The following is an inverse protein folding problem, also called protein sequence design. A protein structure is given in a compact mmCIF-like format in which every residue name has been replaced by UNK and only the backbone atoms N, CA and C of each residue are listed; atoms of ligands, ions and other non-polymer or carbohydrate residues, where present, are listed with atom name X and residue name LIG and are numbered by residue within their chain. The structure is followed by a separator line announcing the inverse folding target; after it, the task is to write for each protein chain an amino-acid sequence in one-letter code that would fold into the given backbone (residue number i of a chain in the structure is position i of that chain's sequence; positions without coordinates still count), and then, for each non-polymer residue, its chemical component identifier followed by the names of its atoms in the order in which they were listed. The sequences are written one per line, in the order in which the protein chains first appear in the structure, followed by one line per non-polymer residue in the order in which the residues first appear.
data_IF_594011579336
#
_entry.id   IF_594011579336
#
_cell.length_a   1.000
_cell.length_b   1.000
_cell.length_c   1.000
_cell.angle_alpha   90.00
_cell.angle_beta   90.00
_cell.angle_gamma   90.00
#
_symmetry.space_group_name_H-M   'P 1'
#
loop_
_entity.id
_entity.type
_entity.pdbx_description
1 polymer ?
#
# COMPACT_ATOMS: atom_id res chain seq x y z
N UNK A 1 11.77 10.97 64.61
CA UNK A 1 11.38 12.26 63.67
C UNK A 1 11.65 11.64 62.30
N UNK A 2 10.83 10.84 61.75
CA UNK A 2 10.78 9.85 60.56
C UNK A 2 10.93 10.50 59.48
N UNK A 3 11.83 10.41 58.33
CA UNK A 3 12.09 10.86 57.08
C UNK A 3 11.82 9.90 56.15
N UNK A 4 10.00 10.86 56.15
CA UNK A 4 9.59 9.93 54.67
C UNK A 4 10.48 10.03 53.39
N UNK A 5 10.67 9.24 52.93
CA UNK A 5 11.53 8.93 51.48
C UNK A 5 10.35 9.30 50.52
N UNK A 6 9.93 10.26 49.87
CA UNK A 6 9.37 10.48 48.69
C UNK A 6 9.83 9.77 47.07
N UNK A 7 9.54 8.41 46.83
CA UNK A 7 9.91 8.15 45.68
C UNK A 7 8.86 8.68 44.59
N UNK A 8 9.34 10.08 43.49
CA UNK A 8 8.66 10.04 42.70
C UNK A 8 9.31 9.13 41.79
N UNK A 9 7.99 8.47 41.36
CA UNK A 9 7.94 7.32 40.03
C UNK A 9 7.96 8.36 38.57
N UNK A 10 8.85 9.07 38.19
CA UNK A 10 8.98 9.56 36.78
C UNK A 10 8.37 8.15 35.67
N UNK A 11 7.21 8.47 35.56
CA UNK A 11 6.72 7.62 34.53
C UNK A 11 6.92 7.33 32.71
N UNK A 12 7.99 6.86 32.43
CA UNK A 12 8.35 6.68 31.37
C UNK A 12 7.46 6.37 30.36
N UNK A 13 7.43 7.37 29.54
CA UNK A 13 6.54 6.92 28.51
C UNK A 13 7.04 6.61 27.02
N UNK A 14 7.22 5.03 27.69
CA UNK A 14 7.74 4.27 26.26
C UNK A 14 6.88 4.10 24.87
N UNK A 15 6.99 5.41 24.11
CA UNK A 15 6.41 4.49 22.90
C UNK A 15 6.08 3.29 22.63
N UNK A 16 5.17 2.96 22.67
CA UNK A 16 4.64 1.23 21.93
C UNK A 16 4.25 1.40 20.70
N UNK A 17 5.41 0.94 19.42
CA UNK A 17 5.62 0.66 18.59
C UNK A 17 4.35 -0.70 18.02
N UNK A 18 3.74 -0.37 17.06
CA UNK A 18 3.14 -2.13 16.23
C UNK A 18 3.98 -2.37 14.86
N UNK A 19 3.78 -3.38 14.81
CA UNK A 19 4.39 -3.90 13.43
C UNK A 19 4.21 -4.97 13.23
N UNK A 20 3.42 -4.60 11.98
CA UNK A 20 2.56 -5.62 10.76
C UNK A 20 3.91 -6.05 9.58
N UNK A 21 4.23 -7.48 9.70
CA UNK A 21 4.77 -7.95 8.49
C UNK A 21 4.20 -9.00 7.56
N UNK A 22 4.13 -9.10 6.93
CA UNK A 22 3.18 -10.40 5.52
C UNK A 22 4.17 -10.03 4.47
N UNK A 23 3.26 -11.27 3.19
CA UNK A 23 3.29 -11.27 2.16
C UNK A 23 2.34 -10.96 1.04
N UNK A 24 2.69 -10.25 0.13
CA UNK A 24 1.14 -9.33 -1.05
C UNK A 24 2.10 -9.23 -2.30
N UNK A 25 1.81 -9.28 -3.37
CA UNK A 25 2.52 -8.44 -4.67
C UNK A 25 3.58 -9.09 -5.22
N UNK A 26 3.75 -10.45 -4.77
CA UNK A 26 4.89 -10.86 -5.50
C UNK A 26 5.68 -11.22 -4.34
N UNK A 27 5.76 -10.27 -3.07
CA UNK A 27 7.32 -10.28 -2.24
C UNK A 27 6.39 -9.53 -0.66
N UNK A 28 7.68 -9.03 0.20
CA UNK A 28 7.05 -9.08 2.07
C UNK A 28 7.00 -7.76 1.96
N UNK A 29 6.02 -7.20 3.30
CA UNK A 29 6.29 -5.40 3.73
C UNK A 29 6.03 -6.25 5.05
N UNK A 30 7.23 -4.72 5.56
CA UNK A 30 6.97 -4.45 7.04
C UNK A 30 6.04 -3.04 6.93
N UNK A 31 5.12 -2.76 7.98
CA UNK A 31 4.89 -1.46 8.89
C UNK A 31 5.34 -1.05 9.96
N UNK A 32 5.63 -0.37 10.85
CA UNK A 32 5.89 -0.12 11.64
C UNK A 32 5.19 1.23 12.15
N UNK A 33 4.79 1.35 12.78
CA UNK A 33 3.54 2.75 13.15
C UNK A 33 3.64 2.89 15.17
N UNK A 34 3.43 3.98 15.63
CA UNK A 34 3.49 4.54 16.79
C UNK A 34 1.60 4.80 17.06
N UNK A 35 0.84 4.15 17.49
CA UNK A 35 -0.61 3.98 17.72
C UNK A 35 -0.76 2.79 18.58
N UNK A 36 -1.73 3.68 19.49
CA UNK A 36 -2.11 1.92 20.46
C UNK A 36 -4.06 1.36 19.72
N UNK A 37 -4.13 1.65 18.16
CA UNK A 37 -5.17 1.15 17.20
C UNK A 37 -4.86 -0.24 16.66
N UNK A 38 -5.20 -0.53 16.31
CA UNK A 38 -4.84 -1.83 15.36
C UNK A 38 -4.92 -1.84 13.69
N UNK A 39 -4.13 -0.87 13.41
CA UNK A 39 -4.50 -1.42 11.40
C UNK A 39 -4.18 -2.38 10.95
N UNK A 40 -4.24 -3.56 11.14
CA UNK A 40 -3.93 -4.74 10.24
C UNK A 40 -4.59 -5.32 9.43
N UNK A 41 -6.29 -4.66 9.46
CA UNK A 41 -7.38 -4.85 9.10
C UNK A 41 -7.18 -3.89 7.61
N UNK A 42 -7.01 -2.65 7.86
CA UNK A 42 -7.22 -1.62 6.85
C UNK A 42 -6.24 -1.95 6.20
N UNK A 43 -4.95 -2.21 6.73
CA UNK A 43 -3.44 -2.15 5.59
C UNK A 43 -3.88 -3.62 4.83
N UNK A 44 -4.45 -4.54 5.23
CA UNK A 44 -4.58 -5.54 4.28
C UNK A 44 -5.72 -4.98 3.04
N UNK A 45 -6.77 -4.49 3.85
CA UNK A 45 -8.02 -4.16 3.02
C UNK A 45 -7.54 -3.37 1.67
N UNK A 46 -6.34 -2.77 2.31
CA UNK A 46 -5.98 -1.55 1.38
C UNK A 46 -5.03 -2.25 0.02
N UNK A 47 -4.07 -3.42 0.27
CA UNK A 47 -3.05 -4.22 -0.40
C UNK A 47 -4.18 -4.84 -1.10
N UNK A 48 -5.27 -5.10 -0.68
CA UNK A 48 -6.40 -6.51 -1.57
C UNK A 48 -6.79 -5.12 -2.99
N UNK A 49 -7.32 -4.21 -2.40
CA UNK A 49 -7.81 -2.95 -3.03
C UNK A 49 -6.60 -2.86 -4.12
N UNK A 50 -5.34 -2.56 -3.95
CA UNK A 50 -4.65 -2.23 -4.98
C UNK A 50 -4.28 -3.79 -6.11
N UNK A 51 -4.57 -5.01 -5.54
CA UNK A 51 -4.39 -6.09 -5.70
C UNK A 51 -6.13 -6.29 -6.97
N UNK A 52 -7.14 -5.87 -6.75
CA UNK A 52 -7.93 -5.84 -7.23
C UNK A 52 -7.63 -4.52 -8.62
N UNK A 53 -7.23 -3.59 -8.19
CA UNK A 53 -6.89 -2.62 -9.21
C UNK A 53 -5.98 -2.98 -10.11
N UNK A 54 -4.62 -3.21 -9.81
CA UNK A 54 -3.77 -3.01 -10.65
C UNK A 54 -2.84 -4.37 -10.80
N UNK A 55 -3.19 -5.61 -10.01
CA UNK A 55 -2.58 -6.60 -10.46
C UNK A 55 -2.52 -7.24 -12.03
N UNK A 56 -1.63 -7.54 -12.80
CA UNK A 56 -1.50 -8.31 -13.75
C UNK A 56 -1.78 -9.36 -14.00
N UNK A 57 -1.84 -10.35 -12.55
CA UNK A 57 -1.56 -11.94 -12.52
C UNK A 57 -2.93 -12.49 -12.20
N UNK A 58 -4.10 -11.44 -11.69
CA UNK A 58 -5.57 -11.75 -10.94
C UNK A 58 -5.99 -11.65 -12.22
N UNK A 59 -6.76 -12.68 -13.15
CA UNK A 59 -7.49 -12.18 -14.08
C UNK A 59 -8.85 -11.13 -14.17
N UNK A 60 -9.28 -11.34 -12.81
CA UNK A 60 -10.49 -10.39 -12.45
C UNK A 60 -10.29 -8.81 -12.40
N UNK A 61 -9.17 -8.45 -12.42
CA UNK A 61 -8.35 -7.07 -11.85
C UNK A 61 -8.79 -6.17 -12.79
N UNK A 62 -8.64 -5.18 -12.35
CA UNK A 62 -9.51 -3.61 -13.48
C UNK A 62 -8.27 -3.83 -14.89
N UNK A 63 -7.42 -3.69 -14.11
CA UNK A 63 -5.99 -4.05 -15.51
C UNK A 63 -6.36 -4.96 -16.36
N UNK A 64 -6.19 -6.07 -15.82
CA UNK A 64 -6.25 -7.41 -16.65
C UNK A 64 -7.41 -7.24 -17.51
N UNK A 65 -8.39 -6.79 -16.92
CA UNK A 65 -9.95 -6.67 -17.89
C UNK A 65 -9.57 -5.76 -19.03
N UNK A 66 -9.21 -4.63 -18.71
CA UNK A 66 -8.71 -3.81 -19.80
C UNK A 66 -7.87 -4.31 -20.69
N UNK A 67 -6.81 -5.02 -20.57
CA UNK A 67 -5.97 -5.40 -21.49
C UNK A 67 -6.88 -6.57 -22.35
N UNK A 68 -7.66 -7.39 -21.59
CA UNK A 68 -8.97 -8.45 -22.24
C UNK A 68 -9.31 -7.25 -23.34
N UNK A 69 -10.06 -6.10 -23.20
CA UNK A 69 -10.89 -5.26 -24.19
C UNK A 69 -12.08 -5.49 -23.62
N UNK A 70 -12.47 -5.55 -22.06
CA UNK A 70 -13.75 -5.78 -21.60
C UNK A 70 -14.43 -4.68 -21.75
N UNK A 71 -15.46 -4.36 -22.35
CA UNK A 71 -16.54 -3.17 -22.76
C UNK A 71 -17.02 -2.57 -21.82
N UNK A 72 -17.18 -3.36 -20.71
CA UNK A 72 -18.09 -3.17 -19.41
C UNK A 72 -17.70 -2.67 -18.23
N UNK A 73 -16.19 -2.71 -18.69
CA UNK A 73 -15.25 -2.02 -16.95
C UNK A 73 -15.27 -0.84 -16.67
N UNK A 74 -15.63 -0.56 -15.88
CA UNK A 74 -15.45 0.70 -14.56
C UNK A 74 -14.51 0.83 -13.78
N UNK A 75 -13.24 1.98 -14.25
CA UNK A 75 -12.34 2.02 -13.36
C UNK A 75 -12.55 2.70 -11.98
N UNK A 76 -11.82 2.08 -11.00
CA UNK A 76 -11.41 3.18 -10.06
C UNK A 76 -10.57 4.25 -9.83
N UNK A 77 -10.65 4.73 -8.67
CA UNK A 77 -9.79 6.14 -8.63
C UNK A 77 -8.23 5.54 -8.53
N UNK A 78 -7.63 4.12 -8.02
CA UNK A 78 -6.39 3.52 -7.60
C UNK A 78 -5.96 3.57 -9.14
N UNK A 79 -6.93 2.76 -10.21
CA UNK A 79 -6.70 3.18 -11.41
C UNK A 79 -6.07 4.12 -11.93
N UNK A 80 -7.16 4.81 -12.30
CA UNK A 80 -7.00 6.31 -12.65
C UNK A 80 -5.94 6.90 -12.11
N UNK A 81 -5.58 6.96 -10.63
CA UNK A 81 -4.45 8.09 -10.55
C UNK A 81 -3.03 6.87 -11.39
N UNK A 82 -2.73 5.87 -10.79
CA UNK A 82 -1.52 5.38 -11.19
C UNK A 82 -1.50 5.15 -12.59
N UNK A 83 -2.63 5.36 -13.82
CA UNK A 83 -2.61 6.02 -14.93
C UNK A 83 -1.97 7.12 -15.75
N UNK A 84 -2.65 8.36 -14.82
CA UNK A 84 -1.78 9.27 -14.86
C UNK A 84 -0.95 9.82 -14.86
N UNK A 85 -0.48 9.19 -13.41
CA UNK A 85 1.10 8.84 -13.08
C UNK A 85 1.82 8.79 -13.96
N UNK A 86 1.44 7.61 -14.37
CA UNK A 86 2.11 6.48 -15.61
C UNK A 86 2.61 7.61 -16.42
N UNK A 87 1.69 8.36 -17.36
CA UNK A 87 1.39 9.01 -18.75
C UNK A 87 2.37 10.15 -18.46
N UNK A 88 2.44 10.78 -16.91
CA UNK A 88 2.72 12.14 -16.55
C UNK A 88 5.20 11.54 -16.47
N UNK A 89 4.84 10.42 -16.05
CA UNK A 89 6.48 9.94 -16.08
C UNK A 89 6.58 9.53 -17.77
N UNK A 90 5.90 8.94 -18.06
CA UNK A 90 6.46 8.54 -19.80
C UNK A 90 6.84 9.58 -20.08
N UNK A 91 5.53 10.96 -20.25
CA UNK A 91 6.28 12.36 -20.75
C UNK A 91 7.33 12.83 -20.01
N UNK A 92 7.52 12.80 -18.88
CA UNK A 92 8.84 13.43 -18.36
C UNK A 92 10.03 12.47 -18.48
N UNK A 93 9.72 11.59 -19.25
CA UNK A 93 11.17 10.88 -19.45
C UNK A 93 11.35 10.24 -20.96
N UNK A 94 10.77 11.05 -21.80
CA UNK A 94 10.66 10.98 -23.04
C UNK A 94 10.34 9.24 -23.45
N UNK A 95 9.93 8.72 -22.78
CA UNK A 95 8.92 7.16 -23.19
C UNK A 95 9.74 6.03 -22.98
N UNK A 96 11.15 6.71 -21.49
CA UNK A 96 11.49 5.70 -21.09
C UNK A 96 10.79 4.70 -19.85
N UNK A 97 9.69 6.20 -19.46
CA UNK A 97 8.93 4.99 -18.13
C UNK A 97 7.45 5.23 -19.52
N UNK A 98 7.69 3.46 -19.29
CA UNK A 98 6.34 2.80 -20.47
C UNK A 98 5.59 1.66 -19.73
N UNK A 99 4.24 1.97 -19.79
CA UNK A 99 3.41 1.03 -19.18
C UNK A 99 3.12 0.15 -20.09
N UNK A 100 3.12 0.40 -21.59
CA UNK A 100 2.54 -0.62 -22.43
C UNK A 100 3.28 -1.33 -23.20
N UNK A 101 4.26 -1.78 -22.27
CA UNK A 101 5.82 -2.61 -22.59
C UNK A 101 5.14 -3.89 -22.32
N UNK A 102 3.76 -4.22 -21.90
CA UNK A 102 3.54 -5.50 -21.36
C UNK A 102 3.56 -6.81 -22.23
N UNK A 103 3.54 -6.52 -23.64
CA UNK A 103 4.28 -7.37 -24.90
C UNK A 103 5.50 -7.98 -25.18
N UNK A 104 6.30 -7.33 -24.79
CA UNK A 104 7.82 -7.39 -24.74
C UNK A 104 8.37 -7.90 -23.41
N UNK A 105 7.95 -8.15 -22.47
CA UNK A 105 8.04 -8.35 -20.82
C UNK A 105 7.80 -9.90 -20.59
#
# INVERSE_FOLDING_TARGET
MDFAISVLTISCNTKKYQVLEGYTQGTTFRVIYESSENFNVKIYELLEQFDKSLSTYQDSSIISLINKNDPDIAVDDIFRTFFEKSKYASEKTDGYFDITVGPLV
#
